data_IF_437405173341
#
_entry.id   IF_437405173341
#
_cell.length_a   1.000
_cell.length_b   1.000
_cell.length_c   1.000
_cell.angle_alpha   90.00
_cell.angle_beta   90.00
_cell.angle_gamma   90.00
#
_symmetry.space_group_name_H-M   'P 1'
#
loop_
_entity.id
_entity.type
_entity.pdbx_description
1 polymer ?
#
# COMPACT_ATOMS: atom_id res chain seq x y z
N UNK A 1 7.33 20.13 -2.57
CA UNK A 1 8.37 19.27 -3.17
C UNK A 1 8.28 18.46 -4.23
N UNK A 2 9.42 19.08 -5.21
CA UNK A 2 9.73 18.06 -6.88
C UNK A 2 9.18 16.38 -6.52
N UNK A 3 8.45 15.71 -7.21
CA UNK A 3 8.66 14.43 -7.54
C UNK A 3 9.97 14.54 -7.74
N UNK A 4 10.77 13.70 -7.12
CA UNK A 4 12.37 13.21 -7.37
C UNK A 4 12.43 12.28 -8.78
N UNK A 5 13.35 12.63 -9.19
CA UNK A 5 13.73 11.86 -10.90
C UNK A 5 13.81 10.45 -11.15
N UNK A 6 13.38 9.86 -9.69
CA UNK A 6 13.43 8.53 -9.53
C UNK A 6 11.62 7.97 -9.69
N UNK A 7 11.31 8.89 -9.33
CA UNK A 7 9.69 8.98 -9.26
C UNK A 7 8.62 8.76 -10.06
N UNK A 8 7.91 7.39 -10.83
CA UNK A 8 7.13 7.66 -11.97
C UNK A 8 6.30 8.31 -12.02
N UNK A 9 5.40 9.38 -11.41
CA UNK A 9 3.71 9.50 -11.22
C UNK A 9 3.28 9.79 -12.62
N UNK A 10 1.94 9.41 -12.34
CA UNK A 10 1.13 10.04 -13.49
C UNK A 10 0.44 11.14 -12.88
N UNK A 11 0.22 12.39 -13.99
CA UNK A 11 -0.72 13.34 -13.30
C UNK A 11 -1.95 13.44 -12.77
N UNK A 12 -2.65 12.21 -12.73
CA UNK A 12 -3.43 12.58 -12.78
C UNK A 12 -3.81 12.06 -10.80
N UNK A 13 -2.50 11.42 -10.82
CA UNK A 13 -2.58 11.21 -8.91
C UNK A 13 -1.11 11.69 -8.24
N UNK A 14 -0.91 12.78 -8.78
CA UNK A 14 0.59 13.71 -8.56
C UNK A 14 0.16 14.33 -7.19
N UNK A 15 -0.67 14.94 -7.08
CA UNK A 15 -0.64 15.51 -5.70
C UNK A 15 -0.50 14.44 -4.36
N UNK A 16 -1.82 13.50 -4.75
CA UNK A 16 -1.96 12.48 -3.34
C UNK A 16 -0.79 11.35 -3.41
N UNK A 17 -0.15 10.82 -4.59
CA UNK A 17 1.43 10.58 -4.36
C UNK A 17 2.53 11.53 -3.87
N UNK A 18 2.67 12.61 -3.96
CA UNK A 18 3.78 13.33 -3.09
C UNK A 18 3.50 13.49 -2.07
N UNK A 19 1.87 14.09 -1.24
CA UNK A 19 1.76 13.65 -0.01
C UNK A 19 1.88 12.46 0.52
N UNK A 20 1.37 11.06 0.41
CA UNK A 20 1.67 9.92 0.68
C UNK A 20 3.33 9.86 0.72
N UNK A 21 4.77 10.76 -0.13
CA UNK A 21 5.72 10.05 -0.73
C UNK A 21 6.31 10.53 1.05
N UNK A 22 5.84 11.72 1.28
CA UNK A 22 6.28 12.62 2.20
C UNK A 22 6.33 12.01 3.78
N UNK A 23 5.48 11.38 3.65
CA UNK A 23 5.65 10.49 5.17
C UNK A 23 6.48 9.29 5.39
N UNK A 24 7.50 8.88 3.61
CA UNK A 24 8.35 7.83 3.35
C UNK A 24 9.45 8.74 3.34
N UNK A 25 9.99 9.25 4.17
CA UNK A 25 11.41 10.09 3.33
C UNK A 25 12.57 9.03 3.38
N UNK A 26 12.49 7.78 3.92
CA UNK A 26 13.67 6.91 3.64
C UNK A 26 13.18 6.38 1.91
N UNK A 27 12.05 6.74 1.57
CA UNK A 27 12.11 6.54 0.15
C UNK A 27 12.29 7.52 -1.05
N UNK A 28 12.88 8.15 -0.90
CA UNK A 28 13.02 9.92 -1.83
C UNK A 28 13.97 9.30 -2.51
N UNK A 29 15.23 8.69 -2.19
CA UNK A 29 16.29 7.74 -3.27
C UNK A 29 15.75 6.48 -3.93
N UNK A 30 14.60 6.39 -3.93
CA UNK A 30 13.82 4.81 -4.19
C UNK A 30 13.15 5.00 -5.47
N UNK A 31 13.57 4.22 -6.46
CA UNK A 31 13.19 4.24 -7.99
C UNK A 31 11.37 3.46 -7.99
N UNK A 32 10.37 4.34 -7.78
CA UNK A 32 9.09 4.10 -7.83
C UNK A 32 8.16 4.28 -9.10
N UNK A 33 7.81 3.08 -9.65
CA UNK A 33 7.05 3.49 -10.56
C UNK A 33 5.53 3.10 -10.46
N UNK A 34 4.37 4.53 -10.31
CA UNK A 34 3.45 4.03 -10.20
C UNK A 34 2.20 3.99 -11.35
N UNK A 35 1.65 2.78 -11.61
CA UNK A 35 1.34 2.95 -13.35
C UNK A 35 -0.47 2.61 -13.18
N UNK A 36 -1.29 3.25 -13.90
CA UNK A 36 -2.05 2.53 -13.74
C UNK A 36 -2.40 1.52 -14.64
N UNK A 37 -2.98 0.31 -14.61
CA UNK A 37 -4.01 -0.91 -15.38
C UNK A 37 -4.80 -1.50 -15.73
N UNK A 38 -5.55 -1.61 -16.23
CA UNK A 38 -6.52 -2.01 -16.93
C UNK A 38 -7.30 -3.20 -15.57
N UNK A 39 -6.54 -4.34 -15.67
CA UNK A 39 -6.49 -5.52 -15.07
C UNK A 39 -5.55 -5.86 -14.19
N UNK A 40 -6.06 -5.70 -13.17
CA UNK A 40 -5.15 -6.08 -11.66
C UNK A 40 -6.44 -7.16 -11.08
N UNK A 41 -5.98 -8.23 -10.74
CA UNK A 41 -6.82 -9.25 -10.15
C UNK A 41 -6.51 -9.40 -8.15
N UNK A 42 -7.85 -9.35 -7.90
CA UNK A 42 -8.28 -9.18 -6.29
C UNK A 42 -7.16 -8.42 -5.51
N UNK A 43 -7.19 -7.06 -5.83
CA UNK A 43 -7.04 -5.66 -5.18
C UNK A 43 -7.14 -4.77 -6.27
N UNK A 44 -7.44 -3.38 -5.29
CA UNK A 44 -7.40 -1.73 -5.91
C UNK A 44 -5.64 -2.08 -6.89
N UNK A 45 -4.71 -1.74 -5.72
CA UNK A 45 -3.73 -1.67 -5.82
C UNK A 45 -2.50 -2.50 -5.68
N UNK A 46 -1.16 -2.92 -5.91
CA UNK A 46 -0.30 -3.91 -5.86
C UNK A 46 1.38 -3.29 -6.04
N UNK A 47 1.87 -3.18 -4.55
CA UNK A 47 3.48 -2.85 -4.77
C UNK A 47 3.85 -4.25 -5.50
N UNK A 48 4.88 -4.30 -5.88
CA UNK A 48 5.57 -5.51 -6.42
C UNK A 48 7.40 -4.85 -6.66
N UNK A 49 8.35 -5.66 -6.48
CA UNK A 49 9.46 -5.45 -6.77
C UNK A 49 9.46 -5.47 -8.60
N UNK A 50 10.77 -4.83 -8.97
CA UNK A 50 10.73 -5.07 -10.71
C UNK A 50 11.81 -6.50 -10.44
N UNK A 51 11.24 -7.21 -11.13
CA UNK A 51 12.31 -9.07 -10.94
C UNK A 51 13.32 -8.86 -11.62
N UNK A 52 13.82 -7.82 -12.46
CA UNK A 52 15.17 -7.43 -13.38
C UNK A 52 15.86 -6.85 -12.43
N UNK A 53 15.59 -6.01 -11.14
CA UNK A 53 16.20 -5.31 -9.60
C UNK A 53 16.37 -6.29 -8.84
N UNK A 54 15.64 -7.18 -8.36
CA UNK A 54 15.87 -8.24 -7.45
C UNK A 54 16.85 -8.37 -6.90
N UNK A 55 17.54 -9.06 -7.86
CA UNK A 55 19.20 -9.39 -7.34
C UNK A 55 20.46 -8.28 -7.42
N UNK A 56 20.11 -6.73 -7.41
CA UNK A 56 20.85 -5.84 -7.05
C UNK A 56 20.96 -5.37 -5.74
N UNK A 57 21.92 -4.90 -5.42
CA UNK A 57 21.72 -4.22 -3.81
C UNK A 57 20.89 -3.57 -3.54
N UNK A 58 20.56 -4.10 -2.20
CA UNK A 58 18.99 -2.99 -1.78
C UNK A 58 19.12 -1.55 -2.31
N UNK A 59 19.84 -0.74 -2.58
CA UNK A 59 19.92 0.74 -2.90
C UNK A 59 19.52 0.88 -4.38
N UNK A 60 19.99 -0.22 -5.57
CA UNK A 60 19.81 -0.35 -6.61
C UNK A 60 18.22 -0.98 -6.76
N UNK A 61 17.80 -1.38 -6.07
CA UNK A 61 16.36 -2.17 -6.62
C UNK A 61 15.50 -0.90 -6.78
N UNK A 62 14.21 -1.34 -7.73
CA UNK A 62 13.10 -0.66 -8.39
C UNK A 62 12.10 -1.38 -8.12
N UNK A 63 10.72 -0.38 -7.77
CA UNK A 63 9.57 -0.84 -7.68
C UNK A 63 8.42 -0.36 -8.50
N UNK A 64 7.51 -1.01 -8.29
CA UNK A 64 6.24 -0.63 -9.06
C UNK A 64 5.17 -1.32 -8.13
N UNK A 65 4.18 0.52 -8.23
CA UNK A 65 2.58 0.71 -7.53
C UNK A 65 2.23 0.31 -8.89
N UNK A 66 1.38 -0.79 -8.84
CA UNK A 66 0.02 -1.17 -10.51
C UNK A 66 -0.69 -0.35 -9.30
N UNK A 67 -1.80 0.41 -10.09
CA UNK A 67 -3.31 1.00 -9.51
C UNK A 67 -4.14 0.48 -10.76
N UNK A 68 -5.48 -0.39 -10.31
CA UNK A 68 -6.44 -0.94 -11.21
C UNK A 68 -6.95 0.91 -11.68
N UNK A 69 -7.00 0.62 -13.36
CA UNK A 69 -7.90 1.69 -13.27
C UNK A 69 -9.47 1.88 -12.82
N UNK A 70 -9.58 0.41 -12.73
CA UNK A 70 -11.17 0.96 -12.39
C UNK A 70 -11.78 0.06 -11.19
N UNK A 71 -12.72 0.19 -10.15
CA UNK A 71 -12.84 -0.45 -8.86
C UNK A 71 -14.38 -0.69 -9.05
N UNK A 72 -14.80 -2.30 -8.76
CA UNK A 72 -15.78 -2.60 -9.06
C UNK A 72 -16.53 -2.57 -7.48
N UNK A 73 -17.95 -1.66 -7.61
CA UNK A 73 -18.43 -1.61 -5.93
C UNK A 73 -20.18 -1.86 -6.21
N UNK A 74 -20.45 -3.23 -6.01
CA UNK A 74 -21.27 -3.74 -6.72
C UNK A 74 -21.57 -3.77 -7.98
N UNK A 75 -22.63 -3.27 -8.28
CA UNK A 75 -23.21 -3.29 -10.08
C UNK A 75 -22.50 -1.83 -10.33
N UNK A 76 -22.08 -1.23 -9.38
CA UNK A 76 -21.09 0.10 -10.75
C UNK A 76 -19.58 0.33 -10.69
N UNK A 77 -19.29 0.49 -11.71
CA UNK A 77 -18.00 1.07 -11.89
C UNK A 77 -17.30 2.12 -11.84
N UNK A 78 -16.08 2.64 -10.76
CA UNK A 78 -15.88 3.55 -10.82
C UNK A 78 -14.69 3.62 -10.93
N UNK A 79 -13.94 4.84 -11.53
CA UNK A 79 -12.91 5.16 -11.82
C UNK A 79 -11.48 5.11 -10.67
N UNK A 80 -10.60 4.72 -10.57
CA UNK A 80 -9.81 4.43 -9.18
C UNK A 80 -9.36 6.65 -9.26
N UNK A 81 -9.11 7.05 -10.52
CA UNK A 81 -8.78 8.07 -10.18
C UNK A 81 -9.42 9.28 -9.59
N UNK A 82 -10.88 9.00 -9.33
CA UNK A 82 -12.05 9.31 -9.78
C UNK A 82 -12.03 9.55 -7.65
N UNK A 83 -11.78 8.90 -7.29
CA UNK A 83 -11.59 8.60 -5.49
C UNK A 83 -11.00 9.56 -4.67
N UNK A 84 -11.96 9.82 -3.76
CA UNK A 84 -11.60 11.09 -3.05
C UNK A 84 -10.28 10.86 -2.31
N UNK A 85 -9.28 12.11 -2.72
CA UNK A 85 -7.80 12.45 -2.40
C UNK A 85 -7.68 11.19 -0.95
N UNK A 86 -8.11 12.22 0.41
CA UNK A 86 -7.77 10.91 1.19
C UNK A 86 -7.61 9.66 0.90
N UNK A 87 -8.63 8.82 0.58
CA UNK A 87 -8.77 7.11 0.24
C UNK A 87 -7.16 7.29 -0.56
N UNK A 88 -7.15 7.49 -2.01
CA UNK A 88 -6.08 7.66 -2.50
C UNK A 88 -4.72 7.88 -1.71
N UNK A 89 -4.64 8.49 -1.01
CA UNK A 89 -3.63 8.74 -0.08
C UNK A 89 -3.50 7.51 0.76
N UNK A 90 -4.40 7.22 1.41
CA UNK A 90 -4.41 6.17 2.25
C UNK A 90 -3.93 4.98 1.48
N UNK A 91 -4.57 4.63 0.34
CA UNK A 91 -3.90 3.07 -0.30
C UNK A 91 -2.44 3.84 -1.07
N UNK A 92 -2.34 4.52 -1.68
CA UNK A 92 -1.14 4.78 -1.98
C UNK A 92 0.51 4.69 -0.37
N UNK A 93 -0.24 5.39 0.57
CA UNK A 93 0.59 5.01 1.77
C UNK A 93 0.41 3.32 2.19
N UNK A 94 -0.41 2.71 2.25
CA UNK A 94 -0.37 1.33 2.35
C UNK A 94 1.05 0.65 1.02
N UNK A 95 0.67 0.87 0.01
CA UNK A 95 1.74 0.29 -0.72
C UNK A 95 3.29 0.28 -0.68
N UNK A 96 3.35 1.76 -0.52
CA UNK A 96 4.55 2.17 0.05
C UNK A 96 4.82 1.39 1.19
N UNK A 97 4.68 1.76 2.16
CA UNK A 97 4.48 0.54 3.23
C UNK A 97 5.01 -0.94 2.88
N UNK A 98 4.16 -1.55 1.98
CA UNK A 98 5.04 -2.66 1.35
C UNK A 98 6.28 -2.48 1.09
N UNK A 99 6.43 -1.50 0.47
CA UNK A 99 7.57 -0.98 -0.17
C UNK A 99 9.52 -1.04 0.78
N UNK A 100 8.53 -0.26 2.12
CA UNK A 100 9.28 -0.39 3.41
C UNK A 100 9.64 -2.13 3.77
N UNK A 101 8.72 -2.69 3.84
CA UNK A 101 8.96 -4.21 4.15
C UNK A 101 9.97 -4.46 3.08
N UNK A 102 9.77 -4.42 1.73
CA UNK A 102 10.60 -5.11 1.07
C UNK A 102 12.37 -4.77 0.49
N UNK A 103 12.50 -3.33 1.13
CA UNK A 103 13.57 -3.27 1.05
C UNK A 103 14.42 -3.33 2.65
N UNK A 104 13.53 -3.85 3.74
CA UNK A 104 14.62 -4.99 4.73
C UNK A 104 14.50 -6.00 4.47
N UNK A 105 14.44 -6.92 2.83
CA UNK A 105 14.54 -8.42 2.64
C UNK A 105 15.55 -7.93 1.81
N UNK A 106 16.56 -9.15 1.59
CA UNK A 106 17.30 -9.67 0.85
C UNK A 106 16.51 -10.56 -0.36
N UNK A 107 17.41 -10.41 -1.67
CA UNK A 107 16.60 -10.48 -2.93
C UNK A 107 16.27 -12.28 -2.69
N UNK A 108 16.71 -13.54 -2.27
CA UNK A 108 16.58 -14.76 -2.05
C UNK A 108 15.18 -14.60 -0.83
N UNK A 109 15.27 -13.44 0.05
CA UNK A 109 14.01 -13.68 1.22
C UNK A 109 12.57 -13.07 -0.18
N UNK A 110 12.58 -12.24 -0.54
CA UNK A 110 12.00 -11.28 -1.59
C UNK A 110 11.32 -11.90 -2.59
N UNK A 111 11.57 -13.30 -2.93
CA UNK A 111 11.38 -14.45 -3.85
C UNK A 111 10.63 -15.01 -2.83
N UNK A 112 11.37 -16.00 -2.04
CA UNK A 112 10.70 -16.81 -0.71
C UNK A 112 9.28 -16.18 -0.50
N UNK A 113 9.58 -14.72 -0.18
CA UNK A 113 8.17 -14.30 0.74
C UNK A 113 6.84 -14.27 -0.43
N UNK A 114 7.32 -13.35 -1.97
CA UNK A 114 6.51 -13.42 -2.75
C UNK A 114 6.00 -15.47 -3.38
N UNK A 115 6.26 -15.98 -3.38
CA UNK A 115 5.92 -17.73 -3.01
C UNK A 115 4.95 -17.74 -2.08
N UNK A 116 5.34 -17.69 -1.14
CA UNK A 116 4.65 -17.48 0.52
C UNK A 116 3.16 -16.89 0.32
N UNK A 117 3.24 -15.69 0.05
CA UNK A 117 2.15 -14.50 -0.63
C UNK A 117 1.08 -15.11 -1.10
N UNK A 118 1.36 -15.97 -2.45
CA UNK A 118 0.77 -16.37 -3.39
C UNK A 118 0.03 -17.89 -2.83
N UNK A 119 0.34 -18.60 -1.61
CA UNK A 119 0.33 -19.77 -1.25
C UNK A 119 -0.54 -20.12 -0.08
N UNK A 120 0.11 -19.12 0.99
CA UNK A 120 -0.08 -18.85 2.26
C UNK A 120 -1.40 -17.63 3.01
N UNK A 121 -2.42 -17.62 3.06
CA UNK A 121 -3.37 -16.93 3.87
C UNK A 121 -2.74 -16.61 4.97
N UNK A 122 -2.12 -17.44 5.61
CA UNK A 122 -1.29 -16.63 7.19
C UNK A 122 -0.29 -15.44 6.77
N UNK A 123 0.57 -15.71 5.83
CA UNK A 123 1.36 -14.68 5.11
C UNK A 123 0.83 -13.63 4.66
N UNK A 124 0.03 -14.08 3.58
CA UNK A 124 -0.69 -12.90 3.33
C UNK A 124 -1.25 -11.70 4.14
N UNK A 125 -1.97 -12.20 5.55
CA UNK A 125 -1.92 -11.50 6.85
C UNK A 125 -0.76 -10.47 7.54
N UNK A 126 0.18 -11.64 7.64
CA UNK A 126 0.98 -10.83 8.17
C UNK A 126 1.98 -9.76 7.22
N UNK A 127 1.57 -9.87 5.87
CA UNK A 127 1.99 -8.99 5.11
C UNK A 127 1.39 -7.68 5.07
N UNK A 128 0.16 -7.82 4.68
CA UNK A 128 -0.94 -6.53 5.30
C UNK A 128 -0.80 -5.78 6.28
N UNK A 129 -0.57 -6.97 7.73
CA UNK A 129 -0.23 -6.26 8.50
C UNK A 129 1.00 -5.25 8.69
N UNK A 130 2.01 -5.74 8.17
CA UNK A 130 3.43 -5.14 8.46
C UNK A 130 3.33 -3.86 7.37
N UNK A 131 2.21 -4.12 6.12
CA UNK A 131 2.37 -2.85 5.87
C UNK A 131 1.31 -1.69 6.20
N UNK A 132 0.31 -1.67 6.95
CA UNK A 132 -0.07 -1.20 7.72
C UNK A 132 0.66 -0.80 8.76
N UNK A 133 1.46 -1.19 9.49
CA UNK A 133 2.41 -0.56 10.98
C UNK A 133 3.01 -0.15 10.21
N UNK A 134 3.70 0.15 9.23
CA UNK A 134 4.48 0.60 8.17
C UNK A 134 3.84 2.53 8.04
N UNK A 135 2.38 1.83 7.90
CA UNK A 135 2.09 3.60 7.20
C UNK A 135 1.75 4.24 8.19
N UNK A 136 1.34 3.45 9.82
CA UNK A 136 0.81 3.74 11.09
C UNK A 136 2.10 4.41 12.03
N UNK A 137 3.22 3.91 11.39
CA UNK A 137 4.55 4.65 11.67
C UNK A 137 5.23 5.57 11.26
N UNK A 138 4.50 5.95 10.10
CA UNK A 138 4.87 7.20 9.31
C UNK A 138 3.77 8.19 9.16
N UNK A 139 3.28 8.04 10.19
CA UNK A 139 1.56 8.96 10.29
C UNK A 139 0.95 9.48 9.50
N UNK A 140 0.55 7.89 8.72
CA UNK A 140 -0.24 7.64 8.17
C UNK A 140 -1.78 7.38 8.40
N UNK A 141 -2.08 7.12 10.14
CA UNK A 141 -3.35 6.52 10.28
C UNK A 141 -4.71 7.03 9.70
N UNK A 142 -4.36 8.33 9.74
CA UNK A 142 -5.83 9.24 9.40
C UNK A 142 -6.13 8.83 8.26
N UNK A 143 -5.37 8.41 7.56
CA UNK A 143 -5.38 8.15 5.68
C UNK A 143 -5.92 6.87 5.93
N UNK A 144 -5.34 6.18 6.37
CA UNK A 144 -5.39 4.24 6.85
C UNK A 144 -6.64 4.07 6.86
N UNK A 145 -6.75 4.98 8.16
CA UNK A 145 -8.78 4.57 9.03
C UNK A 145 -9.38 5.08 7.95
N UNK A 146 -9.71 6.33 7.24
CA UNK A 146 -10.45 6.75 6.31
C UNK A 146 -10.92 5.86 5.49
N UNK A 147 -9.18 5.01 4.68
CA UNK A 147 -9.52 4.28 3.54
C UNK A 147 -10.07 3.19 3.78
N UNK A 148 -9.99 2.74 5.56
CA UNK A 148 -10.52 1.05 5.56
C UNK A 148 -12.38 1.22 5.85
N UNK A 149 -12.53 2.93 6.47
CA UNK A 149 -14.13 3.02 6.59
C UNK A 149 -14.70 2.92 5.03
N UNK A 150 -14.26 4.07 4.54
CA UNK A 150 -14.37 3.91 3.00
C UNK A 150 -14.90 2.94 2.53
N UNK A 151 -14.30 1.62 2.49
CA UNK A 151 -13.97 0.62 2.28
C UNK A 151 -15.15 -0.77 3.07
N UNK A 152 -15.74 -0.10 4.12
CA UNK A 152 -16.62 -0.90 4.91
C UNK A 152 -17.81 -0.05 4.81
N UNK A 153 -17.80 0.91 4.60
CA UNK A 153 -19.20 1.75 4.55
C UNK A 153 -19.68 2.07 3.60
N UNK A 154 -19.39 1.60 2.47
CA UNK A 154 -19.20 2.00 1.07
C UNK A 154 -20.34 1.07 0.69
N UNK A 155 -21.66 1.51 0.85
CA UNK A 155 -22.97 0.39 0.82
C UNK A 155 -22.52 -0.26 -0.79
N UNK A 156 -23.08 -1.36 -1.25
CA UNK A 156 -22.23 -1.99 -2.62
C UNK A 156 -21.19 -2.16 -2.80
N UNK A 157 -20.17 -2.38 -1.78
CA UNK A 157 -19.18 -3.03 -2.71
C UNK A 157 -19.16 -4.54 -2.91
N UNK A 158 -18.76 -5.42 -4.16
CA UNK A 158 -18.92 -6.67 -3.95
C UNK A 158 -18.88 -7.65 -3.26
N UNK A 159 -19.95 -8.22 -2.44
CA UNK A 159 -19.38 -9.06 -1.11
C UNK A 159 -18.16 -9.53 -0.80
N UNK A 160 -17.49 -10.28 -1.97
CA UNK A 160 -16.20 -10.99 -1.83
C UNK A 160 -15.13 -10.19 -2.01
N UNK A 161 -15.58 -9.06 -2.57
CA UNK A 161 -14.23 -7.46 -2.55
C UNK A 161 -14.50 -8.07 -0.46
N UNK A 162 -15.61 -7.13 -0.10
CA UNK A 162 -15.69 -7.06 1.54
C UNK A 162 -15.26 -8.06 2.71
N UNK A 163 -15.38 -9.10 1.99
CA UNK A 163 -15.43 -10.85 2.70
C UNK A 163 -13.57 -11.01 2.59
N UNK A 164 -12.88 -10.50 1.56
CA UNK A 164 -11.81 -10.36 1.20
C UNK A 164 -10.65 -9.65 2.00
N UNK A 165 -11.02 -8.50 2.29
CA UNK A 165 -10.72 -6.93 3.50
C UNK A 165 -10.60 -7.52 4.85
N UNK A 166 -12.07 -7.93 5.14
CA UNK A 166 -12.06 -8.43 6.70
C UNK A 166 -11.37 -9.56 6.41
N UNK A 167 -10.88 -10.25 5.79
CA UNK A 167 -10.45 -11.87 6.40
C UNK A 167 -8.93 -11.51 6.59
N UNK A 168 -8.33 -10.56 5.48
CA UNK A 168 -6.88 -10.28 5.06
C UNK A 168 -5.89 -9.08 5.51
N UNK A 169 -6.73 -7.73 5.84
CA UNK A 169 -6.23 -6.91 5.96
C UNK A 169 -6.52 -6.41 7.72
N UNK A 170 -6.12 -5.47 8.46
CA UNK A 170 -6.58 -5.16 9.60
C UNK A 170 -8.17 -4.37 9.40
N UNK A 171 -9.09 -4.34 10.54
CA UNK A 171 -10.02 -3.71 11.20
C UNK A 171 -9.37 -1.53 11.59
N UNK A 172 -10.52 -1.15 11.48
CA UNK A 172 -10.38 0.16 11.94
C UNK A 172 -9.57 -0.04 13.34
N UNK A 173 -10.54 -0.81 13.79
CA UNK A 173 -10.11 -0.98 15.57
C UNK A 173 -8.50 -1.71 15.72
N UNK A 174 -7.82 -2.32 15.04
CA UNK A 174 -6.87 -2.75 14.91
C UNK A 174 -5.96 -1.90 14.54
N UNK A 175 -5.73 -0.85 13.63
CA UNK A 175 -5.33 -0.24 13.11
C UNK A 175 -5.25 1.01 14.80
N UNK A 176 -6.16 0.89 15.24
CA UNK A 176 -5.64 1.46 16.36
C UNK A 176 -4.85 1.64 17.32
N UNK A 177 -4.97 -0.39 17.83
CA UNK A 177 -4.37 -1.12 18.40
C UNK A 177 -2.92 -0.52 18.05
N UNK A 178 -2.52 -0.49 16.58
CA UNK A 178 -1.22 0.02 16.29
C UNK A 178 -0.39 1.01 16.68
N UNK A 179 -1.39 2.23 16.30
CA UNK A 179 -1.42 3.68 16.91
C UNK A 179 -1.07 3.63 18.34
N UNK A 180 -1.55 3.00 19.04
CA UNK A 180 -1.50 2.58 20.43
C UNK A 180 -0.31 2.18 20.91
N UNK A 181 0.12 1.28 20.17
CA UNK A 181 1.64 0.70 20.60
C UNK A 181 2.39 1.63 20.09
N UNK A 182 2.81 2.10 18.72
CA UNK A 182 3.46 3.19 18.60
C UNK A 182 3.73 4.42 19.44
N UNK A 183 2.70 5.10 20.26
CA UNK A 183 2.40 5.94 20.92
C UNK A 183 3.20 5.57 22.16
N UNK A 184 2.94 4.47 22.61
CA UNK A 184 3.22 4.21 23.99
C UNK A 184 5.13 4.06 23.88
N UNK A 185 5.55 3.54 22.53
CA UNK A 185 7.06 3.53 22.50
C UNK A 185 7.98 4.54 22.31
N UNK A 186 6.92 5.61 21.86
CA UNK A 186 7.38 7.02 21.53
C UNK A 186 7.62 7.99 23.13
N UNK A 187 6.59 7.34 24.01
CA UNK A 187 6.57 8.22 25.38
C UNK A 187 7.59 7.08 26.34
N UNK A 188 8.19 6.10 26.08
CA UNK A 188 9.31 5.48 26.82
C UNK A 188 10.90 5.63 26.40
N UNK A 189 11.29 6.57 25.12
CA UNK A 189 12.65 6.91 24.67
C UNK A 189 12.79 7.96 25.14
#
# INVERSE_FOLDING_TARGET
>A
MAANAQHKIPNEILEEAKIALAHYPELEDTAIEFKFKKNIKKSTMQAQPKFSSIFKSKKNRSYKILISEKINIADSVYYTKDMPAKIMIGWLGHELGHIMDFQKRSGFNLIGFGFSYLTSKKYIREAERRADSFAVNHGMETYILATKEFILEKAGLAPKYVERIKNFYLSPEEIMLLVEERDKDEIDE
#
